data_IF_094013025813
#
_entry.id   IF_094013025813
#
_cell.length_a   1.000
_cell.length_b   1.000
_cell.length_c   1.000
_cell.angle_alpha   90.00
_cell.angle_beta   90.00
_cell.angle_gamma   90.00
#
_symmetry.space_group_name_H-M   'P 1'
#
loop_
_entity.id
_entity.type
_entity.pdbx_description
1 polymer ?
#
# COMPACT_ATOMS: atom_id res chain seq x y z
N UNK A 1 29.04 -28.54 -10.52
CA UNK A 1 27.98 -28.33 -9.28
C UNK A 1 28.45 -26.49 -9.40
N UNK A 2 27.10 -25.86 -9.67
CA UNK A 2 27.94 -24.66 -9.37
C UNK A 2 27.13 -24.52 -7.76
N UNK A 3 27.59 -23.27 -7.27
CA UNK A 3 27.49 -23.06 -5.82
C UNK A 3 26.28 -22.48 -5.41
N UNK A 4 25.68 -23.25 -4.44
CA UNK A 4 24.16 -22.47 -4.32
C UNK A 4 24.43 -20.82 -4.48
N UNK A 5 23.61 -20.09 -5.04
CA UNK A 5 23.15 -18.45 -5.14
C UNK A 5 23.03 -18.45 -3.60
N UNK A 6 23.47 -16.96 -3.25
CA UNK A 6 22.61 -16.40 -2.14
C UNK A 6 21.53 -15.58 -2.33
N UNK A 7 20.61 -16.44 -2.55
CA UNK A 7 18.82 -16.06 -3.25
C UNK A 7 17.95 -17.32 -2.49
N UNK A 8 18.31 -17.86 -1.56
CA UNK A 8 17.58 -18.58 -0.56
C UNK A 8 17.02 -17.22 1.00
N UNK A 9 15.58 -17.05 0.45
CA UNK A 9 14.87 -16.52 1.69
C UNK A 9 14.73 -15.03 1.70
N UNK A 10 14.27 -14.39 0.87
CA UNK A 10 13.17 -13.04 0.45
C UNK A 10 11.81 -14.05 0.90
N UNK A 11 11.44 -13.52 2.01
CA UNK A 11 9.97 -13.68 1.73
C UNK A 11 8.99 -13.34 0.70
N UNK A 12 7.65 -14.69 0.41
CA UNK A 12 7.45 -14.34 -0.80
C UNK A 12 6.25 -13.47 -0.88
N UNK A 13 6.27 -12.45 0.37
CA UNK A 13 5.48 -11.51 0.58
C UNK A 13 6.40 -10.12 0.75
N UNK A 14 7.58 -10.25 1.01
CA UNK A 14 9.11 -9.05 0.46
C UNK A 14 8.85 -8.99 -0.87
N UNK A 15 9.00 -9.80 -1.51
CA UNK A 15 9.07 -10.24 -3.08
C UNK A 15 7.55 -9.61 -3.37
N UNK A 16 6.63 -9.97 -3.22
CA UNK A 16 5.21 -9.14 -3.67
C UNK A 16 4.94 -7.54 -3.31
N UNK A 17 5.77 -7.33 -2.53
CA UNK A 17 5.73 -6.03 -2.05
C UNK A 17 6.63 -5.24 -2.97
N UNK A 18 7.74 -5.49 -3.45
CA UNK A 18 9.08 -5.31 -3.90
C UNK A 18 8.54 -4.81 -5.48
N UNK A 19 8.09 -5.93 -6.03
CA UNK A 19 7.53 -6.18 -7.08
C UNK A 19 6.32 -5.49 -7.62
N UNK A 20 5.61 -4.34 -6.86
CA UNK A 20 4.16 -3.84 -6.53
C UNK A 20 3.27 -4.93 -7.19
N UNK A 21 3.22 -5.91 -6.38
CA UNK A 21 2.50 -7.05 -7.27
C UNK A 21 0.93 -6.88 -6.85
N UNK A 22 0.41 -6.16 -6.05
CA UNK A 22 -0.52 -5.82 -5.73
C UNK A 22 -1.45 -5.18 -6.75
N UNK A 23 -3.09 -5.56 -6.83
CA UNK A 23 -4.02 -4.69 -7.41
C UNK A 23 -5.28 -4.26 -6.50
N UNK A 24 -5.41 -3.08 -6.43
CA UNK A 24 -6.76 -2.64 -6.03
C UNK A 24 -7.81 -3.00 -6.14
N UNK A 25 -9.20 -3.48 -5.72
CA UNK A 25 -10.89 -3.56 -6.60
C UNK A 25 -11.21 -2.87 -5.47
N UNK A 26 -12.54 -2.29 -5.52
CA UNK A 26 -13.25 -0.87 -4.85
C UNK A 26 -14.92 -2.01 -4.44
N UNK A 27 -14.70 -2.07 -3.49
CA UNK A 27 -16.67 -2.26 -3.09
C UNK A 27 -17.32 -1.08 -2.60
N UNK A 28 -18.06 -0.50 -4.01
CA UNK A 28 -19.15 0.49 -3.09
C UNK A 28 -19.97 0.25 -1.92
N UNK A 29 -19.69 1.51 -1.03
CA UNK A 29 -20.58 1.69 0.08
C UNK A 29 -21.64 2.67 -0.29
N UNK A 30 -22.84 2.11 0.20
CA UNK A 30 -24.47 2.63 -0.23
C UNK A 30 -25.30 3.40 1.27
N UNK A 31 -25.41 4.19 1.17
CA UNK A 31 -26.78 4.97 2.18
C UNK A 31 -27.88 4.18 1.06
N UNK A 32 -28.53 3.20 2.59
CA UNK A 32 -30.09 2.24 2.05
C UNK A 32 -30.86 3.44 2.07
N UNK A 33 -30.93 4.74 2.76
CA UNK A 33 -32.10 5.65 2.45
C UNK A 33 -32.37 6.50 1.34
N UNK A 34 -30.75 6.73 0.90
CA UNK A 34 -30.60 7.28 -0.36
C UNK A 34 -30.65 6.62 -2.03
N UNK A 35 -30.26 5.25 -1.41
CA UNK A 35 -29.68 4.13 -2.54
C UNK A 35 -28.07 4.96 -3.05
N UNK A 36 -27.76 5.96 -2.58
CA UNK A 36 -26.43 6.72 -3.08
C UNK A 36 -25.28 6.37 -2.48
N UNK A 37 -24.11 6.03 -3.45
CA UNK A 37 -22.91 5.76 -3.17
C UNK A 37 -22.32 6.85 -2.32
N UNK A 38 -21.80 6.47 -1.21
CA UNK A 38 -21.21 7.58 -0.17
C UNK A 38 -19.42 7.11 -0.03
N UNK A 39 -19.27 5.99 -0.62
CA UNK A 39 -18.06 5.74 -0.57
C UNK A 39 -17.22 4.22 -1.17
N UNK A 40 -16.31 3.53 -1.08
CA UNK A 40 -15.85 2.63 -1.46
C UNK A 40 -14.52 1.78 -0.40
N UNK A 41 -14.62 0.53 -0.36
CA UNK A 41 -14.01 0.23 0.36
C UNK A 41 -12.71 -0.26 -0.75
N UNK A 42 -11.79 0.04 -0.44
CA UNK A 42 -10.69 -0.63 -0.76
C UNK A 42 -10.09 -2.06 -0.65
N UNK A 43 -9.99 -2.62 -1.37
CA UNK A 43 -9.60 -4.37 -1.03
C UNK A 43 -8.30 -4.47 -2.03
N UNK A 44 -7.70 -5.44 -0.96
CA UNK A 44 -6.35 -6.34 -2.17
C UNK A 44 -6.53 -7.71 -3.44
N UNK A 45 -5.65 -7.91 -4.00
CA UNK A 45 -5.87 -8.88 -4.82
C UNK A 45 -4.29 -8.95 -4.98
N UNK A 46 -3.39 -10.00 -5.29
CA UNK A 46 -2.65 -10.84 -5.68
C UNK A 46 -2.54 -10.68 -7.16
N UNK A 47 -1.59 -11.48 -7.56
CA UNK A 47 -1.49 -11.48 -9.11
C UNK A 47 -2.34 -12.51 -9.47
N UNK A 48 -2.87 -12.53 -10.73
CA UNK A 48 -4.35 -13.57 -11.09
C UNK A 48 -3.72 -14.61 -11.85
N UNK A 49 -4.49 -15.90 -10.82
CA UNK A 49 -4.40 -16.96 -11.46
C UNK A 49 -3.32 -17.83 -10.34
N UNK A 50 -2.48 -16.89 -9.32
CA UNK A 50 -2.18 -17.59 -8.24
C UNK A 50 -2.47 -17.87 -6.95
N UNK A 51 -1.97 -18.72 -6.17
CA UNK A 51 -2.21 -18.81 -4.93
C UNK A 51 -2.03 -17.76 -3.98
N UNK A 52 -1.59 -16.73 -3.90
CA UNK A 52 -2.09 -15.64 -3.62
C UNK A 52 -2.95 -14.33 -4.39
N UNK A 53 -3.76 -15.05 -5.19
CA UNK A 53 -4.72 -13.89 -5.65
C UNK A 53 -5.57 -13.56 -4.44
N UNK A 54 -5.88 -13.69 -3.81
CA UNK A 54 -6.65 -13.68 -2.65
C UNK A 54 -6.88 -12.83 -1.60
N UNK A 55 -7.10 -11.86 -1.06
CA UNK A 55 -6.69 -10.82 0.23
C UNK A 55 -6.08 -12.33 1.54
N UNK A 56 -7.38 -13.41 1.40
CA UNK A 56 -7.09 -14.13 2.72
C UNK A 56 -5.51 -14.70 2.21
N UNK A 57 -5.55 -15.40 1.64
CA UNK A 57 -4.56 -16.07 0.82
C UNK A 57 -2.92 -15.03 1.16
N UNK A 58 -2.67 -13.71 1.10
CA UNK A 58 -2.33 -12.75 0.92
C UNK A 58 -1.76 -12.29 2.68
N UNK A 59 -2.87 -12.36 3.13
CA UNK A 59 -2.56 -12.03 4.69
C UNK A 59 -1.78 -13.75 5.39
N UNK A 60 -2.46 -14.45 5.05
CA UNK A 60 -1.87 -15.85 5.42
C UNK A 60 -0.36 -16.10 5.08
N UNK A 61 0.23 -15.38 4.42
CA UNK A 61 1.14 -15.65 3.40
C UNK A 61 2.00 -14.94 4.26
N UNK A 62 1.25 -13.57 4.32
CA UNK A 62 2.37 -12.19 4.89
C UNK A 62 2.66 -12.75 6.63
N UNK A 63 1.21 -12.95 7.21
CA UNK A 63 2.02 -13.80 8.69
C UNK A 63 2.48 -15.06 8.90
N UNK A 64 3.16 -16.19 7.89
CA UNK A 64 4.19 -17.14 7.75
C UNK A 64 5.42 -16.18 7.75
N UNK A 65 5.28 -14.94 7.15
CA UNK A 65 6.53 -14.83 6.27
C UNK A 65 7.07 -13.38 7.70
N UNK A 66 6.20 -13.20 8.72
CA UNK A 66 6.21 -12.08 9.41
C UNK A 66 5.96 -10.65 8.82
N UNK A 67 5.32 -10.90 7.75
CA UNK A 67 5.63 -9.31 6.87
C UNK A 67 4.07 -8.72 7.13
N UNK A 68 3.20 -9.22 7.78
CA UNK A 68 1.51 -8.50 7.97
C UNK A 68 1.25 -7.33 7.85
N UNK A 69 2.34 -6.25 8.36
CA UNK A 69 2.36 -4.80 8.61
C UNK A 69 3.04 -4.34 7.55
N UNK A 70 4.02 -4.75 6.39
CA UNK A 70 4.68 -4.01 5.57
C UNK A 70 3.15 -4.73 4.55
N UNK A 71 2.77 -5.64 4.39
CA UNK A 71 1.59 -5.88 3.79
C UNK A 71 0.66 -5.28 3.36
N UNK A 72 -0.24 -4.64 5.01
CA UNK A 72 -0.77 -3.20 5.14
C UNK A 72 -0.69 -2.55 4.51
N UNK A 73 0.66 -1.63 4.74
CA UNK A 73 1.38 -0.23 4.48
C UNK A 73 1.13 -0.73 3.08
N UNK A 74 1.29 -1.81 2.42
CA UNK A 74 1.65 -1.87 0.95
C UNK A 74 0.05 -1.99 0.22
N UNK A 75 -0.71 -2.42 0.32
CA UNK A 75 -2.35 -2.50 0.47
C UNK A 75 -2.69 -1.28 0.57
N UNK A 76 -2.26 -0.73 1.42
CA UNK A 76 -3.15 0.72 1.38
C UNK A 76 -2.53 2.20 0.77
N UNK A 77 -1.29 1.96 0.19
CA UNK A 77 -0.65 2.18 -1.02
C UNK A 77 -1.33 2.56 -2.14
N UNK A 78 -1.32 0.78 -2.51
CA UNK A 78 -1.73 0.61 -3.62
C UNK A 78 -3.46 0.91 -3.99
N UNK A 79 -3.95 0.59 -3.05
CA UNK A 79 -5.81 1.12 -3.17
C UNK A 79 -5.86 2.90 -3.32
N UNK A 80 -5.33 3.51 -2.28
CA UNK A 80 -4.72 4.83 -2.63
C UNK A 80 -4.48 5.21 -4.04
N UNK A 81 -3.01 4.94 -4.59
CA UNK A 81 -2.84 4.74 -5.96
C UNK A 81 -3.92 4.74 -6.89
N UNK A 82 -4.42 3.38 -6.81
CA UNK A 82 -5.64 3.48 -7.47
C UNK A 82 -6.60 3.94 -7.42
N UNK A 83 -7.25 4.42 -6.49
CA UNK A 83 -8.22 5.35 -6.26
C UNK A 83 -8.29 6.61 -6.95
N UNK A 84 -6.64 7.48 -6.67
CA UNK A 84 -6.77 8.80 -6.97
C UNK A 84 -6.49 8.64 -8.49
N UNK A 85 -5.97 7.45 -8.77
CA UNK A 85 -5.60 7.31 -10.76
C UNK A 85 -7.21 7.30 -11.36
N UNK A 86 -8.26 6.74 -10.55
CA UNK A 86 -9.51 6.74 -11.19
C UNK A 86 -10.32 7.75 -11.19
N UNK A 87 -10.03 9.36 -10.23
CA UNK A 87 -10.43 9.98 -9.99
C UNK A 87 -12.24 10.07 -9.48
N UNK A 88 -12.57 8.64 -8.72
CA UNK A 88 -13.70 8.69 -7.87
C UNK A 88 -13.77 9.62 -7.04
N UNK A 89 -14.52 10.18 -7.15
CA UNK A 89 -15.83 11.23 -6.13
C UNK A 89 -16.26 9.97 -4.81
N UNK A 90 -16.07 10.61 -3.59
CA UNK A 90 -16.38 10.11 -2.64
C UNK A 90 -15.86 9.81 -1.74
N UNK A 91 -16.10 9.03 -0.59
CA UNK A 91 -14.83 8.26 0.65
C UNK A 91 -13.78 7.30 0.30
N UNK A 92 -12.48 6.80 0.38
CA UNK A 92 -11.94 5.71 0.58
C UNK A 92 -12.05 5.22 2.17
N UNK A 93 -12.28 3.99 2.26
CA UNK A 93 -12.05 3.34 3.23
C UNK A 93 -11.23 2.30 3.17
N UNK A 94 -10.36 2.05 4.55
CA UNK A 94 -9.05 0.93 4.35
C UNK A 94 -9.04 0.34 5.42
N UNK A 95 -8.94 -0.99 5.72
CA UNK A 95 -8.96 -1.65 6.65
C UNK A 95 -6.99 -1.70 7.24
N UNK A 96 -7.35 -1.78 8.42
CA UNK A 96 -5.82 -1.65 9.23
C UNK A 96 -5.96 -2.25 10.72
N UNK A 97 -4.88 -3.58 11.19
CA UNK A 97 -4.42 -3.67 12.41
C UNK A 97 -3.62 -2.11 13.37
N UNK A 98 -4.66 -2.67 14.61
CA UNK A 98 -3.78 -1.53 15.45
C UNK A 98 -2.42 -1.79 15.43
N UNK A 99 -1.65 -2.28 15.00
CA UNK A 99 -0.22 -2.92 15.08
C UNK A 99 0.39 -1.64 13.53
N UNK A 100 -0.65 -1.76 12.84
CA UNK A 100 -0.11 -1.09 11.36
C UNK A 100 -0.25 0.56 11.36
N UNK A 101 -1.28 0.98 12.31
CA UNK A 101 -1.54 1.89 13.00
C UNK A 101 -0.34 2.76 13.79
N UNK A 102 -0.10 1.85 14.52
CA UNK A 102 0.83 2.34 15.55
C UNK A 102 2.71 2.58 14.77
N UNK A 103 2.80 1.44 14.18
CA UNK A 103 3.93 1.75 12.86
C UNK A 103 3.83 3.14 12.20
N UNK A 104 2.36 3.35 11.86
CA UNK A 104 2.34 4.44 10.68
C UNK A 104 2.69 6.03 11.75
N UNK A 105 2.97 5.89 13.02
CA UNK A 105 3.10 7.31 13.15
C UNK A 105 4.60 7.17 13.42
N UNK A 106 5.37 6.08 13.72
CA UNK A 106 6.60 6.06 13.97
C UNK A 106 7.93 6.33 12.42
N UNK A 107 7.16 6.31 11.31
CA UNK A 107 8.05 6.85 10.32
C UNK A 107 7.34 8.36 10.15
N UNK A 108 6.17 8.75 10.49
CA UNK A 108 5.75 10.32 10.05
C UNK A 108 6.81 10.86 10.97
N UNK A 109 7.88 10.43 11.71
CA UNK A 109 8.45 11.49 12.59
C UNK A 109 10.01 11.74 11.85
N UNK A 110 10.58 11.20 10.63
CA UNK A 110 11.67 11.40 10.25
C UNK A 110 11.44 12.74 9.05
N UNK A 111 12.62 13.87 9.90
CA UNK A 111 12.32 14.98 9.80
C UNK A 111 12.94 15.41 8.08
N UNK A 112 11.88 15.70 7.35
CA UNK A 112 12.67 16.59 5.82
C UNK A 112 13.45 17.27 6.08
N UNK A 113 14.73 17.04 5.88
CA UNK A 113 16.23 17.83 5.46
C UNK A 113 15.42 18.73 4.14
N UNK A 114 15.06 19.59 4.50
CA UNK A 114 14.79 20.85 3.93
C UNK A 114 16.41 21.60 3.40
N UNK A 115 16.83 21.17 2.04
CA UNK A 115 17.84 22.07 1.61
C UNK A 115 17.29 23.39 1.20
N UNK A 116 17.11 24.72 2.01
CA UNK A 116 17.34 25.90 1.96
C UNK A 116 18.39 26.26 0.87
N UNK A 117 17.81 26.73 -0.75
CA UNK A 117 18.71 27.04 -1.63
C UNK A 117 18.45 28.75 -1.83
N UNK A 118 19.51 29.53 -1.03
CA UNK A 118 19.42 30.95 -0.89
C UNK A 118 19.34 31.33 -1.95
N UNK A 119 18.56 31.71 -2.86
CA UNK A 119 18.06 32.42 -4.08
C UNK A 119 19.10 33.95 -3.75
N UNK A 120 20.07 34.02 -4.50
CA UNK A 120 20.80 35.47 -4.91
C UNK A 120 20.28 36.04 -6.18
N UNK A 121 19.98 37.45 -5.49
CA UNK A 121 18.67 38.18 -6.22
C UNK A 121 19.63 38.83 -7.29
N UNK A 122 18.98 38.98 -8.67
CA UNK A 122 19.51 39.65 -9.97
C UNK A 122 20.03 41.26 -9.72
N UNK A 123 21.35 41.33 -9.77
CA UNK A 123 21.79 43.13 -10.00
C UNK A 123 21.51 43.97 -11.46
N UNK A 124 20.99 45.01 -11.06
CA UNK A 124 20.47 45.88 -12.85
C UNK A 124 21.15 47.12 -12.62
N UNK A 125 22.05 47.24 -13.50
CA UNK A 125 22.46 48.34 -14.26
C UNK A 125 24.03 48.32 -14.97
#
# INVERSE_FOLDING_TARGET
>A
MPAPHPDSAAARTTRLIADRALAAVFQPIVDLGSGTVVGYEGLIRGPRGTDLETPAALFAQAARDGETIALEQAAALTCLDAFAALGCDGKLFLNFSAGTIRSSRANASAPANGSTVRGSAPSAS
#
